data_IF_578569393892
#
_entry.id   IF_578569393892
#
_cell.length_a   1.000
_cell.length_b   1.000
_cell.length_c   1.000
_cell.angle_alpha   90.00
_cell.angle_beta   90.00
_cell.angle_gamma   90.00
#
_symmetry.space_group_name_H-M   'P 1'
#
loop_
_entity.id
_entity.type
_entity.pdbx_description
1 polymer ?
#
# COMPACT_ATOMS: atom_id res chain seq x y z
N UNK A 1 7.53 -9.72 25.70
CA UNK A 1 7.91 -9.48 24.30
C UNK A 1 9.53 -10.13 24.66
N UNK A 2 10.10 -11.18 23.55
CA UNK A 2 11.38 -11.50 24.09
C UNK A 2 12.19 -10.48 22.54
N UNK A 3 12.68 -8.92 23.27
CA UNK A 3 13.03 -8.03 22.43
C UNK A 3 14.78 -8.50 21.91
N UNK A 4 15.42 -9.37 22.47
CA UNK A 4 16.64 -10.16 22.32
C UNK A 4 16.34 -11.16 21.15
N UNK A 5 15.59 -11.49 20.63
CA UNK A 5 15.01 -12.47 19.74
C UNK A 5 15.07 -11.93 18.23
N UNK A 6 15.01 -10.59 18.34
CA UNK A 6 14.65 -9.57 17.12
C UNK A 6 16.06 -9.07 16.33
N UNK A 7 15.74 -9.54 15.14
CA UNK A 7 17.49 -8.71 14.38
C UNK A 7 17.16 -7.19 14.80
N UNK A 8 18.23 -6.76 14.07
CA UNK A 8 18.15 -5.12 14.25
C UNK A 8 17.76 -4.45 13.60
N UNK A 9 17.23 -4.87 12.49
CA UNK A 9 16.13 -4.53 11.14
C UNK A 9 14.99 -4.83 11.73
N UNK A 10 14.11 -5.73 12.58
CA UNK A 10 12.92 -6.03 13.23
C UNK A 10 13.16 -4.63 14.50
N UNK A 11 14.53 -4.64 15.35
CA UNK A 11 14.26 -4.11 16.63
C UNK A 11 13.87 -2.47 16.06
N UNK A 12 14.95 -1.43 14.66
CA UNK A 12 15.04 -0.51 14.13
C UNK A 12 13.49 -0.27 13.49
N UNK A 13 13.17 -1.48 12.99
CA UNK A 13 11.66 -1.25 12.30
C UNK A 13 10.42 -0.97 13.42
N UNK A 14 10.23 -1.37 14.76
CA UNK A 14 9.70 -1.45 15.75
C UNK A 14 9.75 -0.19 16.32
N UNK A 15 11.14 0.53 16.59
CA UNK A 15 11.48 2.04 17.49
C UNK A 15 10.63 2.89 16.12
N UNK A 16 10.94 2.69 15.07
CA UNK A 16 10.01 3.73 13.89
C UNK A 16 8.47 3.53 13.59
N UNK A 17 7.74 2.55 15.00
CA UNK A 17 6.54 2.91 14.53
C UNK A 17 5.83 3.11 15.51
N UNK A 18 4.92 4.41 14.60
CA UNK A 18 3.45 5.14 15.32
C UNK A 18 2.55 4.99 16.16
N UNK A 19 2.41 3.42 16.12
CA UNK A 19 1.60 2.71 16.79
C UNK A 19 1.64 2.35 18.07
N UNK A 20 3.12 2.05 18.25
CA UNK A 20 3.79 1.53 19.49
C UNK A 20 3.17 1.67 20.68
N UNK A 21 3.15 0.68 21.54
CA UNK A 21 2.49 1.71 22.99
C UNK A 21 3.78 2.05 23.65
N UNK A 22 3.89 3.23 24.38
CA UNK A 22 5.03 3.95 24.58
C UNK A 22 5.99 3.18 25.87
N UNK A 23 5.36 2.22 26.52
CA UNK A 23 6.27 1.37 27.58
C UNK A 23 7.32 0.69 26.27
N UNK A 24 6.22 -0.21 25.58
CA UNK A 24 7.14 -1.15 24.29
C UNK A 24 8.21 -0.24 23.77
N UNK A 25 8.06 0.70 23.21
CA UNK A 25 8.80 1.68 22.49
C UNK A 25 10.04 2.12 23.34
N UNK A 26 10.40 2.34 24.69
CA UNK A 26 10.85 2.53 25.27
C UNK A 26 12.11 1.13 25.94
N UNK A 27 11.19 0.00 25.68
CA UNK A 27 12.20 -0.90 26.36
C UNK A 27 12.61 -1.18 24.93
N UNK A 28 12.04 -1.55 23.53
CA UNK A 28 12.65 -1.22 22.60
C UNK A 28 13.93 -0.45 22.39
N UNK A 29 13.52 1.23 22.75
CA UNK A 29 15.25 1.70 22.25
C UNK A 29 16.28 1.35 23.35
N UNK A 30 15.55 0.86 24.83
CA UNK A 30 16.66 0.61 25.67
C UNK A 30 17.62 -0.53 25.31
N UNK A 31 16.97 -1.89 24.37
CA UNK A 31 17.47 -2.53 23.76
C UNK A 31 18.68 -2.37 22.40
N UNK A 32 17.79 -1.66 21.68
CA UNK A 32 18.70 -0.91 20.45
C UNK A 32 19.61 -0.33 21.22
N UNK A 33 20.40 0.83 22.07
CA UNK A 33 21.32 1.30 22.77
C UNK A 33 22.15 0.41 23.16
N UNK A 34 21.34 -1.21 23.77
CA UNK A 34 22.32 -1.73 24.47
C UNK A 34 23.48 -2.36 23.60
N UNK A 35 22.88 -2.45 22.30
CA UNK A 35 23.58 -3.63 21.16
C UNK A 35 24.47 -2.56 20.43
N UNK A 36 25.06 -1.27 20.88
CA UNK A 36 26.39 -0.61 21.06
C UNK A 36 26.42 -0.67 19.19
N UNK A 37 25.66 -0.13 18.44
CA UNK A 37 25.44 -0.44 17.01
C UNK A 37 26.23 0.36 16.15
N UNK A 38 27.11 0.51 15.37
CA UNK A 38 27.48 1.85 14.66
C UNK A 38 27.16 2.49 13.77
N UNK A 39 27.73 3.98 13.44
CA UNK A 39 26.64 4.66 12.65
C UNK A 39 26.66 3.80 11.32
N UNK A 40 27.34 3.43 10.51
CA UNK A 40 27.57 2.74 9.30
C UNK A 40 26.39 1.77 9.14
N UNK A 41 26.43 0.98 10.71
CA UNK A 41 24.86 -0.15 10.29
C UNK A 41 23.90 0.63 10.69
N UNK A 42 23.55 1.44 11.41
CA UNK A 42 21.63 2.40 11.39
C UNK A 42 22.30 3.03 10.48
N UNK A 43 22.95 3.32 9.77
CA UNK A 43 22.49 4.36 7.81
C UNK A 43 22.30 2.78 7.25
N UNK A 44 22.54 1.73 7.25
CA UNK A 44 22.46 0.37 6.50
C UNK A 44 20.86 0.00 6.91
N UNK A 45 20.30 0.27 8.10
CA UNK A 45 19.44 -0.28 8.37
C UNK A 45 18.53 1.19 8.08
N UNK A 46 18.72 2.35 8.14
CA UNK A 46 18.09 2.87 7.44
C UNK A 46 17.68 2.97 6.24
N UNK A 47 18.63 2.63 5.20
CA UNK A 47 18.60 2.27 3.68
C UNK A 47 17.36 1.12 3.31
N UNK A 48 17.91 0.68 3.75
CA UNK A 48 16.66 -0.76 4.09
C UNK A 48 15.27 -0.54 4.49
N UNK A 49 15.03 -0.06 5.54
CA UNK A 49 13.47 0.36 5.46
C UNK A 49 13.48 1.55 4.19
N UNK A 50 13.68 2.21 4.05
CA UNK A 50 13.63 3.15 2.50
C UNK A 50 13.69 2.07 1.61
N UNK A 51 14.25 1.34 1.43
CA UNK A 51 14.26 0.35 0.46
C UNK A 51 12.93 0.10 0.37
N UNK A 52 12.80 -0.67 1.63
CA UNK A 52 11.08 -1.55 1.45
C UNK A 52 10.45 -0.75 1.41
N UNK A 53 10.10 0.26 1.73
CA UNK A 53 9.03 1.65 1.64
C UNK A 53 8.84 1.74 0.54
N UNK A 54 9.83 1.93 -0.21
CA UNK A 54 9.84 2.42 -2.17
C UNK A 54 9.02 1.20 -2.80
N UNK A 55 9.52 -0.01 -2.35
CA UNK A 55 9.00 -1.70 -3.05
C UNK A 55 7.59 -1.59 -2.75
N UNK A 56 6.75 -1.50 -0.86
CA UNK A 56 5.22 -1.34 -0.98
C UNK A 56 4.65 -0.31 -1.73
N UNK A 57 5.54 0.80 -1.47
CA UNK A 57 4.54 1.99 -2.31
C UNK A 57 4.73 1.95 -3.86
N UNK A 58 5.37 0.93 -4.96
CA UNK A 58 5.74 0.64 -5.85
C UNK A 58 4.78 -0.68 -6.54
N UNK A 59 3.94 -1.39 -5.72
CA UNK A 59 3.02 -2.57 -5.84
C UNK A 59 2.33 -2.38 -6.85
N UNK A 60 2.12 -2.76 -7.89
CA UNK A 60 1.11 -2.42 -8.77
C UNK A 60 -0.14 -2.90 -8.24
N UNK A 61 -1.89 -2.52 -8.75
CA UNK A 61 -2.75 -3.58 -8.68
C UNK A 61 -2.93 -4.37 -9.35
N UNK A 62 -2.92 -5.45 -8.41
CA UNK A 62 -3.44 -7.07 -8.73
C UNK A 62 -4.60 -7.40 -9.85
N UNK A 63 -3.90 -8.22 -10.73
CA UNK A 63 -5.25 -8.65 -12.02
C UNK A 63 -6.67 -8.70 -11.48
N UNK A 64 -6.79 -9.17 -10.70
CA UNK A 64 -8.37 -9.25 -9.72
C UNK A 64 -8.88 -7.97 -9.53
N UNK A 65 -8.17 -7.20 -9.05
CA UNK A 65 -8.28 -5.73 -8.89
C UNK A 65 -8.93 -5.03 -10.37
N UNK A 66 -7.78 -5.24 -10.91
CA UNK A 66 -8.16 -4.50 -12.22
C UNK A 66 -9.17 -4.42 -12.82
N UNK A 67 -9.62 -6.08 -13.02
CA UNK A 67 -10.71 -6.94 -14.02
C UNK A 67 -11.73 -6.39 -12.48
N UNK A 68 -12.44 -6.37 -11.69
CA UNK A 68 -13.12 -5.91 -10.98
C UNK A 68 -13.58 -4.33 -11.09
N UNK A 69 -12.58 -3.56 -11.29
CA UNK A 69 -12.57 -2.15 -11.69
C UNK A 69 -13.46 -1.87 -13.22
N UNK A 70 -13.00 -2.45 -13.89
CA UNK A 70 -13.51 -2.58 -15.59
C UNK A 70 -14.96 -3.18 -15.29
N UNK A 71 -15.30 -3.70 -14.66
CA UNK A 71 -16.37 -4.85 -14.63
C UNK A 71 -17.70 -4.25 -13.96
N UNK A 72 -17.00 -3.09 -12.84
CA UNK A 72 -18.58 -2.60 -12.07
C UNK A 72 -18.00 -0.95 -11.73
N UNK A 73 -17.51 -0.32 -13.00
CA UNK A 73 -17.29 0.94 -12.98
C UNK A 73 -18.09 1.86 -12.23
N UNK A 74 -19.47 1.66 -12.34
CA UNK A 74 -20.90 2.45 -11.92
C UNK A 74 -20.99 2.71 -10.67
N UNK A 75 -20.22 2.42 -9.70
CA UNK A 75 -20.62 1.71 -8.41
C UNK A 75 -19.69 2.82 -7.87
N UNK A 76 -20.00 4.43 -7.84
CA UNK A 76 -18.51 5.11 -7.30
C UNK A 76 -18.05 5.06 -5.54
N UNK A 77 -19.21 4.69 -4.92
CA UNK A 77 -18.94 4.45 -3.23
C UNK A 77 -17.94 3.37 -3.07
N UNK A 78 -18.28 2.81 -4.23
CA UNK A 78 -17.67 1.17 -3.66
C UNK A 78 -16.18 1.31 -4.34
N UNK A 79 -16.66 2.33 -5.30
CA UNK A 79 -14.50 2.45 -6.34
C UNK A 79 -13.70 3.37 -5.24
N UNK A 80 -14.45 4.19 -4.53
CA UNK A 80 -13.89 5.25 -2.91
C UNK A 80 -13.37 4.24 -1.99
N UNK A 81 -14.38 3.66 -1.79
CA UNK A 81 -13.70 2.89 -0.61
C UNK A 81 -12.13 1.70 -0.98
N UNK A 82 -12.64 0.78 -2.19
CA UNK A 82 -11.30 0.02 -2.68
C UNK A 82 -10.09 0.98 -3.23
N UNK A 83 -10.34 2.16 -3.45
CA UNK A 83 -9.18 3.31 -3.88
C UNK A 83 -8.68 3.82 -2.54
N UNK A 84 -9.32 4.00 -1.17
CA UNK A 84 -8.91 4.61 -0.22
C UNK A 84 -8.07 3.21 0.67
N UNK A 85 -8.50 1.99 0.36
CA UNK A 85 -7.33 0.93 0.88
C UNK A 85 -6.16 0.82 0.47
N UNK A 86 -6.25 1.71 -0.53
CA UNK A 86 -5.00 1.57 -1.62
C UNK A 86 -3.85 2.71 -1.38
N UNK A 87 -4.85 3.60 -0.41
CA UNK A 87 -3.91 5.36 0.11
C UNK A 87 -3.42 4.89 1.41
N UNK A 88 -4.40 4.16 2.19
CA UNK A 88 -4.36 3.60 3.30
C UNK A 88 -2.74 2.38 3.53
N UNK A 89 -2.32 2.26 2.78
CA UNK A 89 -1.41 1.48 2.43
C UNK A 89 -0.32 2.36 1.76
N UNK A 90 -0.49 3.61 1.95
CA UNK A 90 0.55 4.64 0.99
C UNK A 90 0.86 4.21 -0.20
N UNK A 91 0.09 3.34 -0.98
CA UNK A 91 0.49 2.88 -2.40
C UNK A 91 0.07 3.36 -3.75
N UNK A 92 0.10 5.04 -3.52
CA UNK A 92 0.13 6.06 -3.88
C UNK A 92 0.41 5.50 -5.85
N UNK A 93 0.69 4.39 -6.48
CA UNK A 93 1.23 4.41 -7.44
C UNK A 93 -0.58 2.86 -8.04
N UNK A 94 -0.91 2.30 -7.15
CA UNK A 94 -2.21 1.74 -7.07
C UNK A 94 -3.26 2.83 -7.23
N UNK A 95 -2.95 3.47 -6.57
CA UNK A 95 -4.20 4.36 -6.00
C UNK A 95 -4.25 5.22 -7.52
N UNK A 96 -3.35 5.59 -8.29
CA UNK A 96 -3.35 6.07 -9.27
C UNK A 96 -4.10 5.41 -10.11
N UNK A 97 -3.57 4.10 -10.17
CA UNK A 97 -3.67 3.19 -11.11
C UNK A 97 -5.36 2.82 -10.91
N UNK A 98 -6.06 2.76 -10.05
CA UNK A 98 -7.27 2.38 -9.65
C UNK A 98 -8.00 3.54 -10.37
N UNK A 99 -8.31 4.82 -10.49
CA UNK A 99 -8.42 5.75 -11.16
C UNK A 99 -8.79 5.65 -12.86
N UNK A 100 -7.90 5.34 -13.11
CA UNK A 100 -7.44 5.15 -14.23
C UNK A 100 -8.63 3.78 -15.16
N UNK A 101 -8.08 3.04 -14.42
CA UNK A 101 -8.94 1.65 -14.19
C UNK A 101 -10.52 1.81 -14.50
N UNK A 102 -10.76 2.83 -13.52
CA UNK A 102 -12.38 2.75 -13.39
C UNK A 102 -12.94 3.92 -14.71
N UNK A 103 -11.63 4.74 -15.34
CA UNK A 103 -12.59 5.47 -16.52
C UNK A 103 -12.36 4.77 -17.61
N UNK A 104 -11.30 3.28 -17.73
CA UNK A 104 -11.53 2.66 -18.54
C UNK A 104 -12.53 1.69 -18.72
N UNK A 105 -12.90 1.13 -17.70
CA UNK A 105 -14.54 0.82 -17.26
C UNK A 105 -15.56 1.53 -17.95
N UNK A 106 -15.56 2.44 -17.26
CA UNK A 106 -16.84 3.93 -17.69
C UNK A 106 -16.61 4.23 -19.66
N UNK A 107 -15.28 3.96 -20.18
CA UNK A 107 -15.06 4.23 -21.71
C UNK A 107 -15.66 2.68 -22.00
N UNK A 108 -15.45 1.57 -21.86
CA UNK A 108 -15.89 0.30 -22.54
C UNK A 108 -17.19 0.59 -22.51
N UNK A 109 -18.02 0.86 -20.92
CA UNK A 109 -19.02 0.29 -20.88
C UNK A 109 -20.25 1.11 -21.86
N UNK A 110 -19.73 2.60 -21.72
CA UNK A 110 -20.32 3.42 -22.36
C UNK A 110 -20.50 3.05 -24.20
N UNK A 111 -19.14 2.64 -24.88
CA UNK A 111 -19.07 1.98 -26.31
C UNK A 111 -19.90 0.48 -26.01
N UNK A 112 -20.40 -0.05 -25.43
CA UNK A 112 -20.88 -1.34 -25.26
C UNK A 112 -22.46 -1.31 -25.54
N UNK A 113 -22.34 -0.19 -24.90
CA UNK A 113 -24.13 0.55 -24.03
C UNK A 113 -24.62 0.95 -25.62
N UNK A 114 -23.94 2.10 -26.31
CA UNK A 114 -24.31 2.48 -27.46
C UNK A 114 -24.11 1.53 -28.57
N UNK A 115 -22.91 0.56 -29.05
CA UNK A 115 -23.43 -0.54 -29.62
C UNK A 115 -24.35 -0.99 -29.67
N UNK A 116 -24.66 -1.76 -28.33
CA UNK A 116 -26.05 -2.34 -28.02
C UNK A 116 -27.19 -1.82 -28.56
N UNK A 117 -27.38 -0.30 -27.86
CA UNK A 117 -28.77 0.33 -28.38
C UNK A 117 -28.51 0.52 -29.87
N UNK A 118 -28.02 0.42 -30.41
CA UNK A 118 -27.56 0.51 -31.93
C UNK A 118 -27.89 -0.47 -33.02
N UNK A 119 -27.72 -1.62 -32.15
CA UNK A 119 -28.38 -2.96 -32.79
C UNK A 119 -29.50 -3.68 -32.36
N UNK A 120 -29.95 -3.37 -31.03
CA UNK A 120 -31.00 -4.04 -30.72
C UNK A 120 -32.43 -3.27 -29.80
N UNK A 121 -31.94 -1.70 -30.47
CA UNK A 121 -33.32 -0.96 -29.69
C UNK A 121 -33.84 0.49 -31.46
N UNK A 122 -32.77 0.68 -31.71
CA UNK A 122 -33.13 1.54 -33.40
C UNK A 122 -32.68 0.68 -34.16
#
# INVERSE_FOLDING_TARGET
MELQALSDQELYNLIQDKNLEPEALEMARQEFLARNLSIEVVDILGMNREADSIKLNNKDLSFSDKFSIIVFPFVPPLQAVFANKHLAKNNLKSWKQHWNYVALGFTFWTIVIILFARLFLF
#
